data_IF_371266019155
#
_entry.id   IF_371266019155
#
_cell.length_a   1.000
_cell.length_b   1.000
_cell.length_c   1.000
_cell.angle_alpha   90.00
_cell.angle_beta   90.00
_cell.angle_gamma   90.00
#
_symmetry.space_group_name_H-M   'P 1'
#
loop_
_entity.id
_entity.type
_entity.pdbx_description
1 polymer ?
#
# COMPACT_ATOMS: atom_id res chain seq x y z
N UNK A 1 -5.01 6.98 -22.53
CA UNK A 1 -3.84 6.90 -21.99
C UNK A 1 -2.77 8.05 -22.53
N UNK A 2 -2.17 8.51 -23.72
CA UNK A 2 -1.56 9.01 -23.37
C UNK A 2 -0.89 10.77 -22.51
N UNK A 3 -2.15 11.24 -22.22
CA UNK A 3 -2.16 12.61 -21.21
C UNK A 3 -2.18 11.99 -20.09
N UNK A 4 -2.37 10.63 -19.38
CA UNK A 4 -2.16 10.48 -18.47
C UNK A 4 -0.32 10.20 -18.45
N UNK A 5 0.46 10.10 -19.34
CA UNK A 5 1.69 9.55 -19.64
C UNK A 5 2.71 11.04 -19.46
N UNK A 6 1.85 11.93 -20.35
CA UNK A 6 2.57 13.35 -19.82
C UNK A 6 2.63 14.05 -18.99
N UNK A 7 1.42 13.61 -18.22
CA UNK A 7 1.39 14.56 -16.67
C UNK A 7 2.27 14.31 -15.70
N UNK A 8 2.33 12.68 -15.50
CA UNK A 8 3.40 11.82 -15.12
C UNK A 8 4.82 12.29 -15.03
N UNK A 9 5.08 12.54 -16.66
CA UNK A 9 6.46 12.81 -16.59
C UNK A 9 6.80 14.70 -16.26
N UNK A 10 5.72 14.97 -16.74
CA UNK A 10 5.53 16.40 -15.96
C UNK A 10 6.00 16.69 -14.62
N UNK A 11 4.77 16.63 -13.95
CA UNK A 11 5.13 16.39 -12.56
C UNK A 11 6.63 15.00 -11.80
N UNK A 12 6.88 14.40 -12.71
CA UNK A 12 7.82 13.54 -12.48
C UNK A 12 9.28 14.33 -12.73
N UNK A 13 8.91 15.27 -13.15
CA UNK A 13 10.41 16.34 -13.52
C UNK A 13 10.35 17.34 -12.31
N UNK A 14 9.24 17.55 -12.10
CA UNK A 14 9.13 19.00 -11.23
C UNK A 14 9.09 18.09 -9.68
N UNK A 15 9.08 17.23 -9.21
CA UNK A 15 8.59 16.14 -7.88
C UNK A 15 10.29 15.69 -7.74
N UNK A 16 10.53 15.65 -8.83
CA UNK A 16 12.08 14.67 -9.04
C UNK A 16 12.28 13.25 -8.62
N UNK A 17 10.99 12.74 -8.71
CA UNK A 17 10.45 11.47 -8.45
C UNK A 17 9.90 11.01 -9.63
N UNK A 18 9.62 9.39 -9.89
CA UNK A 18 8.90 8.91 -10.49
C UNK A 18 7.42 8.74 -10.72
N UNK A 19 6.75 9.74 -11.40
CA UNK A 19 5.16 9.29 -10.89
C UNK A 19 4.86 8.21 -11.40
N UNK A 20 4.34 6.84 -11.17
CA UNK A 20 3.58 5.25 -11.13
C UNK A 20 1.85 5.86 -11.83
N UNK A 21 1.85 6.78 -11.04
CA UNK A 21 -0.07 7.19 -11.09
C UNK A 21 -0.44 8.69 -10.42
N UNK A 22 -1.46 9.16 -11.17
CA UNK A 22 -2.05 10.04 -10.93
C UNK A 22 -3.92 9.28 -10.90
N UNK A 23 -4.35 9.23 -9.84
CA UNK A 23 -5.01 9.03 -9.21
C UNK A 23 -5.35 7.04 -9.49
N UNK A 24 -7.04 6.38 -9.25
CA UNK A 24 -6.56 5.48 -9.59
C UNK A 24 -7.20 4.53 -10.46
N UNK A 25 -7.67 3.64 -11.31
CA UNK A 25 -8.22 3.11 -12.48
C UNK A 25 -9.29 1.63 -11.50
N UNK A 26 -8.65 1.63 -10.09
CA UNK A 26 -9.42 0.61 -9.59
C UNK A 26 -11.10 0.32 -9.68
N UNK A 27 -11.64 -0.72 -9.76
CA UNK A 27 -13.33 -0.63 -10.00
C UNK A 27 -13.28 -0.86 -8.40
N UNK A 28 -14.37 -0.28 -7.99
CA UNK A 28 -14.88 -0.59 -6.56
C UNK A 28 -15.71 -1.72 -6.80
N UNK A 29 -15.65 -2.19 -5.75
CA UNK A 29 -16.73 -3.53 -5.97
C UNK A 29 -18.21 -3.47 -4.34
N UNK A 30 -17.61 -2.52 -3.27
CA UNK A 30 -18.36 -2.00 -2.45
C UNK A 30 -18.49 -0.14 -2.13
N UNK A 31 -18.80 -0.27 -0.98
CA UNK A 31 -19.37 1.24 -0.53
C UNK A 31 -17.80 1.73 -0.25
N UNK A 32 -17.37 0.82 0.78
CA UNK A 32 -16.27 1.72 1.39
C UNK A 32 -15.46 1.58 0.16
N UNK A 33 -14.91 0.54 -1.00
CA UNK A 33 -13.63 0.73 -1.64
C UNK A 33 -14.05 1.96 -2.86
N UNK A 34 -15.39 2.49 -2.66
CA UNK A 34 -16.13 3.69 -3.62
C UNK A 34 -15.68 4.95 -3.16
N UNK A 35 -15.57 5.17 -1.87
CA UNK A 35 -15.61 5.59 -1.21
C UNK A 35 -13.69 5.99 -1.09
N UNK A 36 -12.60 5.06 -1.10
CA UNK A 36 -11.21 5.00 -1.13
C UNK A 36 -11.13 5.50 -3.14
N UNK A 37 -11.45 4.95 -4.15
CA UNK A 37 -11.25 5.21 -4.77
C UNK A 37 -11.84 6.76 -5.53
N UNK A 38 -12.74 7.46 -4.93
CA UNK A 38 -13.35 8.31 -5.10
C UNK A 38 -12.57 9.42 -4.57
N UNK A 39 -12.20 9.63 -3.38
CA UNK A 39 -11.11 10.05 -2.72
C UNK A 39 -9.70 10.28 -3.60
N UNK A 40 -9.37 9.09 -3.49
CA UNK A 40 -7.87 8.97 -4.24
C UNK A 40 -7.85 10.41 -5.79
N UNK A 41 -9.12 9.57 -6.52
CA UNK A 41 -9.24 10.59 -7.56
C UNK A 41 -9.51 12.11 -7.73
N UNK A 42 -10.67 12.29 -6.73
CA UNK A 42 -10.84 13.55 -6.72
C UNK A 42 -10.01 14.62 -5.97
N UNK A 43 -8.80 13.77 -5.02
CA UNK A 43 -7.76 14.45 -4.87
C UNK A 43 -6.63 14.64 -5.88
N UNK A 44 -6.10 13.97 -6.74
CA UNK A 44 -5.79 13.76 -7.63
C UNK A 44 -4.41 13.09 -7.11
N UNK A 45 -4.54 12.10 -6.41
CA UNK A 45 -3.31 11.53 -5.45
C UNK A 45 -2.46 10.77 -6.53
N UNK A 46 -1.24 11.06 -6.23
CA UNK A 46 0.12 10.58 -6.77
C UNK A 46 0.85 9.82 -5.94
N UNK A 47 1.12 8.16 -6.38
CA UNK A 47 1.82 7.28 -6.31
C UNK A 47 3.22 7.78 -6.94
N UNK A 48 3.76 7.90 -6.13
CA UNK A 48 5.42 8.28 -6.25
C UNK A 48 6.16 7.26 -6.31
N UNK A 49 7.54 6.88 -6.90
CA UNK A 49 8.60 6.21 -6.72
C UNK A 49 9.85 7.07 -6.07
N UNK A 50 10.14 6.66 -4.51
CA UNK A 50 11.30 7.05 -4.38
C UNK A 50 12.81 6.41 -4.11
N UNK A 51 12.23 5.17 -4.04
CA UNK A 51 13.42 4.41 -3.99
C UNK A 51 12.74 2.73 -4.87
N UNK A 52 13.16 2.86 -6.37
CA UNK A 52 12.69 1.36 -6.64
C UNK A 52 12.82 0.16 -6.05
N UNK A 53 12.01 -0.69 -6.14
CA UNK A 53 11.85 -2.16 -5.48
C UNK A 53 12.52 -3.00 -6.22
N UNK A 54 14.00 -3.83 -6.42
CA UNK A 54 14.40 -4.82 -6.94
C UNK A 54 13.76 -5.90 -6.58
N UNK A 55 12.70 -6.39 -8.08
CA UNK A 55 11.86 -7.46 -7.65
C UNK A 55 12.70 -8.39 -8.47
N UNK A 56 13.55 -9.43 -7.11
CA UNK A 56 14.21 -10.60 -7.93
C UNK A 56 13.30 -12.00 -6.89
N UNK A 57 13.63 -12.93 -7.03
CA UNK A 57 12.97 -14.15 -6.50
C UNK A 57 13.66 -14.30 -5.66
N UNK A 58 15.29 -13.82 -5.21
CA UNK A 58 15.62 -13.78 -4.10
C UNK A 58 15.46 -12.78 -2.71
N UNK A 59 15.29 -11.33 -3.63
CA UNK A 59 14.84 -10.36 -2.66
C UNK A 59 13.67 -10.82 -1.74
N UNK A 60 12.52 -11.73 -3.01
CA UNK A 60 11.11 -11.61 -2.40
C UNK A 60 11.23 -12.85 -1.21
N UNK A 61 11.93 -13.92 -1.54
CA UNK A 61 12.34 -15.11 -0.60
C UNK A 61 13.03 -13.77 1.13
N UNK A 62 14.32 -13.48 0.79
CA UNK A 62 14.92 -12.50 1.83
C UNK A 62 13.85 -11.63 2.45
N UNK A 63 12.68 -10.95 1.73
CA UNK A 63 11.78 -10.04 2.38
C UNK A 63 10.62 -10.78 2.91
N UNK A 64 10.42 -12.37 3.04
CA UNK A 64 9.37 -12.97 3.38
C UNK A 64 10.30 -13.68 4.56
N UNK A 65 11.81 -14.72 5.20
CA UNK A 65 12.58 -14.31 5.76
C UNK A 65 11.99 -12.88 7.30
N UNK A 66 12.06 -12.16 6.57
CA UNK A 66 12.65 -11.16 7.40
C UNK A 66 10.87 -10.56 8.03
N UNK A 67 10.12 -10.85 6.95
CA UNK A 67 8.32 -10.50 7.22
C UNK A 67 7.92 -12.23 7.80
N UNK A 68 8.08 -13.08 7.99
CA UNK A 68 7.79 -14.11 8.75
C UNK A 68 8.40 -14.34 9.68
N UNK A 69 9.78 -13.68 9.90
CA UNK A 69 10.90 -13.97 11.18
C UNK A 69 11.57 -15.31 10.52
N UNK A 70 12.67 -15.59 11.08
CA UNK A 70 14.00 -16.38 10.15
C UNK A 70 13.57 -17.59 10.85
N UNK A 71 13.40 -17.43 12.23
CA UNK A 71 12.93 -18.81 13.21
C UNK A 71 11.19 -19.17 13.37
N UNK A 72 10.59 -18.58 12.14
CA UNK A 72 9.47 -19.35 11.72
C UNK A 72 9.42 -20.27 10.43
N UNK A 73 10.22 -20.15 9.78
CA UNK A 73 10.99 -20.65 8.36
C UNK A 73 12.02 -21.73 8.14
N UNK A 74 11.83 -22.81 8.46
CA UNK A 74 12.65 -24.33 8.62
C UNK A 74 13.66 -23.72 8.17
N UNK A 75 14.96 -24.43 8.08
CA UNK A 75 16.03 -24.76 7.36
C UNK A 75 15.94 -25.55 6.02
N UNK A 76 15.62 -26.84 6.25
CA UNK A 76 15.48 -27.73 5.37
C UNK A 76 13.98 -27.28 4.22
N UNK A 77 13.87 -26.00 4.18
CA UNK A 77 13.16 -25.52 3.06
C UNK A 77 13.94 -25.21 1.64
N UNK A 78 12.80 -25.66 0.74
CA UNK A 78 12.85 -24.76 -0.59
C UNK A 78 12.51 -24.06 -0.97
N UNK A 79 12.35 -23.15 -1.54
CA UNK A 79 11.75 -21.76 -2.19
C UNK A 79 11.65 -21.91 -3.10
N UNK A 80 10.39 -21.67 -3.99
CA UNK A 80 9.92 -22.45 -5.55
C UNK A 80 9.26 -20.96 -5.70
N UNK A 81 9.82 -20.59 -6.80
CA UNK A 81 8.85 -19.44 -7.77
C UNK A 81 7.82 -20.41 -8.96
N UNK A 82 6.84 -20.27 -8.68
CA UNK A 82 5.70 -21.13 -9.64
C UNK A 82 5.56 -19.90 -10.75
N UNK A 83 5.34 -18.45 -10.38
CA UNK A 83 4.93 -17.93 -11.66
C UNK A 83 5.88 -16.50 -11.29
N UNK A 84 6.73 -16.21 -11.74
CA UNK A 84 7.70 -14.83 -11.71
C UNK A 84 6.91 -13.81 -10.98
N UNK A 85 7.19 -12.81 -10.47
CA UNK A 85 6.82 -11.60 -10.24
C UNK A 85 6.68 -10.53 -11.65
N UNK A 86 5.56 -9.69 -11.17
CA UNK A 86 5.58 -8.65 -11.95
C UNK A 86 6.48 -7.48 -11.63
N UNK A 87 7.89 -7.05 -12.64
CA UNK A 87 8.06 -6.05 -12.38
C UNK A 87 7.97 -4.44 -12.05
N UNK A 88 6.92 -4.57 -11.60
CA UNK A 88 6.31 -3.49 -11.84
C UNK A 88 5.28 -2.90 -10.67
N UNK A 89 5.34 -1.46 -9.92
CA UNK A 89 4.41 -1.86 -8.86
C UNK A 89 3.54 -0.64 -9.52
N UNK A 90 2.06 -1.13 -9.44
CA UNK A 90 0.90 -0.87 -10.02
C UNK A 90 -0.04 -0.22 -8.75
N UNK A 91 -0.24 1.07 -8.22
CA UNK A 91 -1.24 2.02 -7.27
C UNK A 91 -2.65 0.90 -7.57
N UNK A 92 -3.18 0.18 -8.42
CA UNK A 92 -4.34 -0.50 -8.23
C UNK A 92 -4.10 -1.97 -7.29
N UNK A 93 -2.88 -2.22 -7.31
CA UNK A 93 -3.24 -3.36 -6.36
C UNK A 93 -2.55 -3.22 -5.08
N UNK A 94 -2.06 -1.93 -5.06
CA UNK A 94 -1.62 -1.26 -3.69
C UNK A 94 -3.12 -0.58 -3.29
N UNK A 95 -3.57 -0.07 -4.07
CA UNK A 95 -4.98 0.44 -3.28
C UNK A 95 -6.13 -0.31 -2.99
N UNK A 96 -6.12 -1.51 -3.61
CA UNK A 96 -6.60 -3.33 -3.20
C UNK A 96 -6.15 -3.86 -2.02
N UNK A 97 -4.68 -3.92 -1.73
CA UNK A 97 -4.33 -4.34 -0.32
C UNK A 97 -4.71 -3.30 1.06
N UNK A 98 -4.75 -1.94 0.46
CA UNK A 98 -5.19 -0.78 1.57
C UNK A 98 -6.72 -0.76 1.93
N UNK A 99 -7.34 -1.38 0.72
CA UNK A 99 -8.99 -1.17 1.45
C UNK A 99 -8.90 -2.64 1.74
N UNK A 100 -9.01 -3.55 1.02
CA UNK A 100 -9.52 -4.99 1.41
C UNK A 100 -9.53 -5.59 2.47
N UNK A 101 -8.08 -4.62 3.17
CA UNK A 101 -7.27 -5.21 4.48
C UNK A 101 -6.66 -6.31 4.24
N UNK A 102 -6.16 -6.83 5.25
CA UNK A 102 -4.80 -7.73 5.53
C UNK A 102 -5.34 -9.12 5.79
N UNK A 103 -6.26 -9.29 6.15
CA UNK A 103 -6.67 -10.86 6.54
C UNK A 103 -6.78 -11.61 5.15
N UNK A 104 -6.17 -12.61 5.42
CA UNK A 104 -6.01 -13.67 4.43
C UNK A 104 -6.83 -14.94 4.77
N UNK A 105 -6.94 -15.31 4.00
CA UNK A 105 -7.84 -17.22 3.98
C UNK A 105 -6.70 -18.11 3.55
N UNK A 106 -6.46 -19.13 4.56
CA UNK A 106 -5.86 -20.37 4.70
C UNK A 106 -6.52 -20.97 4.36
N UNK A 107 -6.15 -21.65 3.25
CA UNK A 107 -6.71 -23.23 2.51
C UNK A 107 -5.50 -24.16 2.98
N UNK A 108 -6.02 -25.07 4.05
CA UNK A 108 -5.48 -26.42 3.82
C UNK A 108 -5.68 -27.51 4.23
N UNK A 109 -5.24 -28.68 2.99
CA UNK A 109 -5.63 -29.96 2.78
C UNK A 109 -4.53 -31.12 3.63
N UNK A 110 -5.41 -32.19 3.59
CA UNK A 110 -4.67 -33.15 4.84
C UNK A 110 -4.95 -34.59 3.29
N UNK A 111 -3.97 -34.79 3.01
CA UNK A 111 -3.69 -35.99 2.26
C UNK A 111 -3.69 -37.19 2.55
N UNK A 112 -5.16 -38.02 2.48
CA UNK A 112 -5.35 -39.04 2.37
C UNK A 112 -6.41 -39.38 3.33
N UNK A 113 -6.62 -37.23 4.17
CA UNK A 113 -8.03 -37.80 5.50
C UNK A 113 -7.26 -38.01 6.90
N UNK A 114 -7.39 -37.30 7.40
CA UNK A 114 -7.52 -37.68 9.02
C UNK A 114 -8.25 -36.61 10.32
N UNK A 115 -9.43 -37.04 10.63
CA UNK A 115 -10.39 -36.61 11.37
C UNK A 115 -9.35 -36.11 12.69
N UNK A 116 -8.67 -36.71 12.92
CA UNK A 116 -7.44 -36.19 14.68
C UNK A 116 -6.74 -35.43 14.24
N UNK A 117 -5.87 -34.92 12.91
CA UNK A 117 -5.10 -34.36 13.10
C UNK A 117 -6.25 -32.52 12.44
N UNK A 118 -7.13 -32.64 11.23
CA UNK A 118 -8.35 -31.91 11.32
C UNK A 118 -8.34 -31.20 12.79
N UNK A 119 -9.06 -31.83 13.70
CA UNK A 119 -9.49 -31.49 14.63
C UNK A 119 -8.22 -30.48 15.60
N UNK A 120 -7.12 -30.87 15.34
CA UNK A 120 -5.41 -30.25 16.01
C UNK A 120 -5.48 -29.24 15.23
N UNK A 121 -5.61 -29.04 14.01
CA UNK A 121 -5.19 -28.09 13.32
C UNK A 121 -6.27 -26.98 13.39
N UNK A 122 -7.74 -27.34 13.70
CA UNK A 122 -8.52 -26.12 13.90
C UNK A 122 -8.63 -25.76 15.42
N UNK A 123 -8.07 -26.68 16.21
CA UNK A 123 -7.76 -25.80 17.81
C UNK A 123 -6.48 -25.31 17.51
N UNK A 124 -5.55 -25.66 16.68
CA UNK A 124 -3.98 -24.35 16.87
C UNK A 124 -4.40 -23.38 15.61
N UNK A 125 -5.10 -23.53 14.54
CA UNK A 125 -5.76 -21.91 14.28
C UNK A 125 -6.55 -21.08 15.17
N UNK A 126 -7.76 -22.04 15.94
CA UNK A 126 -8.00 -21.02 17.13
C UNK A 126 -7.25 -20.34 17.92
N UNK A 127 -6.53 -20.93 18.58
CA UNK A 127 -5.25 -19.94 19.49
C UNK A 127 -4.72 -19.34 18.62
N UNK A 128 -4.51 -19.29 17.89
CA UNK A 128 -3.58 -18.47 16.65
C UNK A 128 -4.32 -17.61 16.14
N UNK A 129 -5.62 -16.60 17.00
CA UNK A 129 -6.57 -15.82 16.98
C UNK A 129 -7.18 -16.10 15.21
N UNK A 130 -7.56 -17.17 14.50
CA UNK A 130 -7.80 -17.59 13.34
C UNK A 130 -9.21 -17.95 13.14
N UNK A 131 -10.09 -17.64 12.75
CA UNK A 131 -11.13 -18.09 12.43
C UNK A 131 -11.72 -19.02 11.21
N UNK A 132 -12.37 -20.05 11.90
CA UNK A 132 -12.71 -21.33 10.56
C UNK A 132 -13.95 -20.66 9.92
N UNK A 133 -13.64 -21.10 8.55
CA UNK A 133 -14.60 -20.40 7.24
C UNK A 133 -15.54 -21.73 7.14
N UNK A 134 -15.14 -22.96 6.87
CA UNK A 134 -14.92 -24.09 6.77
C UNK A 134 -14.38 -25.11 6.26
N UNK A 135 -14.97 -26.52 7.24
CA UNK A 135 -14.18 -27.58 7.61
C UNK A 135 -14.78 -28.89 6.97
N UNK A 136 -13.73 -29.76 6.43
CA UNK A 136 -14.31 -31.29 6.34
C UNK A 136 -13.32 -32.27 6.80
N UNK A 137 -13.49 -32.95 6.48
CA UNK A 137 -12.53 -34.76 6.52
C UNK A 137 -10.99 -34.64 6.34
N UNK A 138 -10.61 -33.33 5.30
CA UNK A 138 -9.56 -33.40 3.86
C UNK A 138 -9.41 -32.52 4.21
N UNK A 139 -9.90 -31.19 4.54
CA UNK A 139 -10.00 -29.97 4.13
C UNK A 139 -10.11 -28.48 4.96
N UNK A 140 -9.22 -27.32 5.07
CA UNK A 140 -10.05 -26.31 6.39
C UNK A 140 -9.78 -25.12 5.37
N UNK A 141 -11.18 -24.60 5.53
CA UNK A 141 -10.58 -22.91 5.22
C UNK A 141 -10.71 -21.89 6.09
N UNK A 142 -9.50 -21.67 6.35
CA UNK A 142 -9.61 -20.49 7.98
C UNK A 142 -9.13 -19.42 6.93
N UNK A 143 -9.66 -18.22 8.27
CA UNK A 143 -9.12 -16.69 7.86
C UNK A 143 -8.21 -15.95 9.10
N UNK A 144 -7.48 -15.81 8.92
CA UNK A 144 -5.86 -15.25 9.84
C UNK A 144 -5.95 -13.49 9.70
N UNK A 145 -5.60 -12.65 10.32
CA UNK A 145 -5.21 -11.26 10.18
C UNK A 145 -4.19 -11.07 9.01
N UNK A 146 -2.92 -11.21 8.98
CA UNK A 146 -2.23 -11.00 7.82
C UNK A 146 -1.97 -12.34 7.13
N UNK A 147 -1.58 -12.00 5.82
CA UNK A 147 -0.69 -13.20 4.87
C UNK A 147 0.43 -13.50 5.77
N UNK A 148 1.37 -12.82 5.99
CA UNK A 148 2.19 -13.52 7.10
C UNK A 148 1.73 -14.34 8.07
N UNK A 149 1.22 -14.24 8.90
CA UNK A 149 0.16 -14.96 10.20
C UNK A 149 -0.37 -16.12 9.20
N UNK A 150 -0.92 -16.02 8.35
CA UNK A 150 -1.43 -17.27 7.36
C UNK A 150 -0.57 -17.93 6.81
N UNK A 151 1.17 -17.68 6.37
CA UNK A 151 2.45 -18.35 6.02
C UNK A 151 2.45 -19.55 7.45
N UNK A 152 2.78 -18.61 8.30
CA UNK A 152 3.09 -19.21 9.50
C UNK A 152 2.47 -19.94 10.18
N UNK A 153 1.21 -20.06 10.17
CA UNK A 153 0.59 -20.79 10.66
C UNK A 153 0.16 -22.10 9.83
N UNK A 154 0.51 -21.93 8.31
CA UNK A 154 0.72 -22.76 7.53
C UNK A 154 1.78 -23.99 7.64
N UNK A 155 3.17 -23.19 7.85
CA UNK A 155 4.08 -24.11 8.26
C UNK A 155 4.03 -24.74 9.61
N UNK A 156 3.44 -24.57 10.55
CA UNK A 156 2.94 -25.22 11.87
C UNK A 156 2.23 -25.79 11.45
N UNK A 157 1.03 -25.77 10.70
CA UNK A 157 0.33 -27.25 10.54
C UNK A 157 0.54 -28.23 9.63
N UNK A 158 1.42 -27.61 8.91
CA UNK A 158 2.53 -28.65 7.67
C UNK A 158 3.60 -29.49 8.74
N UNK A 159 3.95 -29.00 9.84
CA UNK A 159 4.87 -29.61 10.48
C UNK A 159 4.29 -30.35 10.97
N UNK A 160 3.19 -30.31 11.94
CA UNK A 160 2.29 -31.37 13.02
C UNK A 160 1.45 -32.26 12.07
N UNK A 161 1.35 -32.13 10.72
CA UNK A 161 1.34 -33.01 10.03
C UNK A 161 2.57 -33.86 9.41
N UNK A 162 3.24 -33.50 9.29
CA UNK A 162 4.95 -34.71 9.12
C UNK A 162 5.27 -34.97 10.41
N UNK A 163 4.85 -34.39 11.36
CA UNK A 163 5.32 -35.17 12.65
C UNK A 163 4.27 -36.53 13.36
N UNK A 164 3.00 -36.50 12.58
CA UNK A 164 2.29 -37.64 12.28
C UNK A 164 2.29 -38.43 11.27
N UNK A 165 3.62 -38.01 10.25
CA UNK A 165 3.86 -38.88 8.98
C UNK A 165 2.40 -38.91 7.64
N UNK A 166 2.07 -37.76 7.96
CA UNK A 166 0.86 -37.14 7.02
C UNK A 166 1.27 -35.93 6.41
N UNK A 167 1.64 -36.14 4.77
CA UNK A 167 1.74 -34.96 4.33
C UNK A 167 0.16 -33.96 4.09
N UNK A 168 0.56 -32.85 4.58
CA UNK A 168 0.27 -31.53 4.26
C UNK A 168 0.40 -30.36 3.19
N UNK A 169 -0.99 -29.86 2.46
CA UNK A 169 -0.91 -28.62 1.58
C UNK A 169 -1.49 -27.65 2.11
N UNK A 170 -0.75 -26.39 2.18
CA UNK A 170 -1.29 -25.17 2.39
C UNK A 170 -1.31 -23.81 1.54
N UNK A 171 -2.19 -23.34 1.14
CA UNK A 171 -2.48 -22.09 0.56
C UNK A 171 -3.11 -20.73 1.05
N UNK A 172 -2.39 -19.60 0.48
CA UNK A 172 -2.59 -18.27 1.54
C UNK A 172 -3.46 -17.33 0.39
N UNK A 173 -4.31 -17.06 0.14
CA UNK A 173 -5.42 -15.87 -0.54
C UNK A 173 -6.25 -15.11 0.01
N UNK A 174 -6.41 -14.29 -0.90
CA UNK A 174 -7.37 -13.07 -0.35
C UNK A 174 -8.95 -13.36 -0.43
N UNK A 175 -9.14 -14.48 -0.62
CA UNK A 175 -10.58 -15.06 -0.80
C UNK A 175 -10.31 -16.64 -0.44
N UNK A 176 -11.35 -17.44 -0.09
CA UNK A 176 -11.33 -18.80 0.41
C UNK A 176 -11.09 -19.61 -1.27
N UNK A 177 -11.59 -18.85 -2.46
CA UNK A 177 -11.31 -19.63 -3.64
C UNK A 177 -10.30 -19.63 -3.96
N UNK A 178 -9.74 -18.33 -3.59
CA UNK A 178 -8.37 -17.84 -4.70
C UNK A 178 -7.15 -18.68 -3.27
N UNK A 179 -7.46 -19.35 -2.17
CA UNK A 179 -6.23 -19.80 -1.45
C UNK A 179 -6.66 -21.38 -2.51
N UNK A 180 -8.12 -21.81 -2.27
CA UNK A 180 -8.06 -22.97 -3.17
C UNK A 180 -7.35 -23.38 -4.40
N UNK A 181 -8.02 -22.67 -5.55
CA UNK A 181 -6.69 -22.30 -6.72
C UNK A 181 -5.56 -22.39 -6.62
N UNK A 182 -4.84 -21.56 -5.96
CA UNK A 182 -3.46 -21.63 -5.56
C UNK A 182 -2.92 -22.66 -4.92
N UNK A 183 -3.62 -23.64 -4.37
CA UNK A 183 -3.54 -24.95 -3.63
C UNK A 183 -3.40 -25.87 -4.84
N UNK A 184 -4.12 -25.74 -5.83
CA UNK A 184 -4.48 -26.67 -7.26
C UNK A 184 -3.52 -26.46 -7.97
N UNK A 185 -3.16 -25.37 -8.06
CA UNK A 185 -1.96 -24.99 -8.83
C UNK A 185 -0.81 -25.31 -8.18
N UNK A 186 -0.22 -25.20 -7.29
CA UNK A 186 0.63 -25.64 -5.97
C UNK A 186 0.94 -27.52 -6.59
N UNK A 187 -0.12 -28.30 -6.21
CA UNK A 187 -0.04 -29.39 -6.74
C UNK A 187 0.35 -29.93 -7.71
N UNK A 188 -0.36 -28.92 -8.98
CA UNK A 188 0.17 -29.41 -10.42
C UNK A 188 1.66 -29.22 -10.67
N UNK A 189 2.42 -28.23 -9.87
CA UNK A 189 3.69 -28.22 -10.08
C UNK A 189 4.91 -29.08 -9.07
N UNK A 190 4.77 -29.01 -7.73
CA UNK A 190 5.19 -29.82 -7.18
C UNK A 190 4.48 -31.17 -6.31
N UNK A 191 3.93 -31.62 -7.05
CA UNK A 191 2.94 -32.82 -6.80
C UNK A 191 2.48 -32.64 -5.44
N UNK A 192 1.95 -33.89 -4.84
CA UNK A 192 2.23 -34.40 -3.43
C UNK A 192 2.78 -34.05 -2.73
N UNK A 193 3.59 -33.17 -2.20
CA UNK A 193 4.60 -33.22 -1.36
C UNK A 193 4.31 -31.52 -0.84
N UNK A 194 4.90 -31.70 1.12
CA UNK A 194 4.26 -30.44 1.70
C UNK A 194 4.47 -29.81 1.03
N UNK A 195 3.86 -28.48 1.80
CA UNK A 195 4.45 -26.63 1.34
C UNK A 195 3.30 -25.81 1.60
N UNK A 196 3.48 -24.83 1.31
CA UNK A 196 2.68 -23.16 1.82
C UNK A 196 3.01 -22.61 0.30
N UNK A 197 1.88 -22.65 -0.34
CA UNK A 197 1.52 -21.94 -1.52
C UNK A 197 1.04 -20.65 -1.08
N UNK A 198 1.69 -19.27 -1.78
CA UNK A 198 1.21 -17.86 -1.33
C UNK A 198 1.34 -16.71 -2.91
N UNK A 199 0.99 -15.74 -2.58
CA UNK A 199 1.47 -14.65 -3.59
C UNK A 199 2.24 -13.24 -3.36
N UNK A 200 2.82 -12.58 -4.17
CA UNK A 200 4.05 -10.97 -4.08
C UNK A 200 3.95 -10.68 -5.15
N UNK A 201 3.27 -9.23 -5.30
CA UNK A 201 3.43 -8.65 -6.70
C UNK A 201 3.31 -9.25 -8.29
N UNK A 202 2.38 -9.81 -8.38
CA UNK A 202 1.57 -10.78 -9.05
C UNK A 202 2.23 -12.18 -9.45
N UNK A 203 3.25 -12.61 -8.63
CA UNK A 203 4.10 -13.77 -8.82
C UNK A 203 3.18 -14.64 -7.59
N UNK A 204 4.00 -16.22 -8.10
CA UNK A 204 3.18 -17.12 -7.41
C UNK A 204 4.19 -17.82 -6.69
N UNK A 205 4.33 -17.97 -5.37
CA UNK A 205 5.65 -18.73 -4.96
C UNK A 205 5.24 -19.50 -3.60
N UNK A 206 5.91 -20.50 -3.10
CA UNK A 206 5.76 -21.77 -2.21
C UNK A 206 7.27 -21.96 -1.35
N UNK A 207 7.39 -22.15 -0.32
CA UNK A 207 7.91 -23.27 0.64
C UNK A 207 7.31 -24.35 0.62
N UNK A 208 8.29 -25.58 0.03
CA UNK A 208 8.41 -26.72 0.14
C UNK A 208 8.82 -27.32 0.88
N UNK A 209 8.69 -28.55 1.67
CA UNK A 209 9.26 -29.31 2.49
C UNK A 209 9.37 -30.59 2.41
N UNK A 210 10.73 -31.02 2.28
CA UNK A 210 10.94 -32.62 1.55
C UNK A 210 11.21 -34.07 3.28
N UNK A 211 11.15 -33.08 3.82
CA UNK A 211 11.58 -33.86 5.63
C UNK A 211 11.27 -33.19 6.62
N UNK A 212 11.24 -33.98 7.47
CA UNK A 212 10.62 -33.35 8.76
C UNK A 212 11.13 -32.28 9.34
N UNK A 213 10.23 -31.35 9.71
CA UNK A 213 10.44 -29.96 9.98
C UNK A 213 11.30 -29.92 11.58
N UNK A 214 12.30 -28.98 11.68
CA UNK A 214 13.11 -28.66 12.75
C UNK A 214 11.76 -27.92 13.66
N UNK A 215 12.16 -27.91 15.01
CA UNK A 215 11.39 -27.07 16.09
C UNK A 215 11.47 -25.45 15.60
N UNK A 216 10.79 -25.01 15.39
CA UNK A 216 10.33 -23.94 14.94
C UNK A 216 10.79 -23.05 16.50
N UNK A 217 12.09 -22.30 15.80
CA UNK A 217 12.84 -21.12 16.89
C UNK A 217 12.34 -20.14 17.19
N UNK A 218 11.32 -19.62 16.43
CA UNK A 218 10.87 -17.77 16.58
C UNK A 218 9.38 -18.07 17.30
N UNK A 219 9.19 -16.71 17.69
CA UNK A 219 7.75 -16.08 18.65
C UNK A 219 7.33 -15.43 16.88
N UNK A 220 6.31 -15.57 16.97
CA UNK A 220 5.32 -15.16 15.70
C UNK A 220 6.35 -13.36 15.70
N UNK A 221 6.81 -12.79 14.74
CA UNK A 221 7.34 -11.65 14.29
C UNK A 221 6.40 -10.67 14.17
N UNK A 222 6.23 -9.79 15.44
CA UNK A 222 5.48 -8.98 16.18
C UNK A 222 6.10 -7.68 14.69
N UNK A 223 5.47 -7.51 13.87
CA UNK A 223 5.38 -6.72 12.77
C UNK A 223 4.88 -5.12 13.67
N UNK A 224 5.65 -4.58 14.55
CA UNK A 224 5.38 -3.24 14.76
C UNK A 224 4.86 -2.34 13.55
N UNK A 225 3.42 -2.11 13.11
CA UNK A 225 3.15 -0.87 12.03
C UNK A 225 3.47 0.21 12.23
N UNK A 226 4.66 0.89 12.54
CA UNK A 226 4.84 2.45 13.13
C UNK A 226 4.33 3.40 11.92
N UNK A 227 3.50 3.98 12.76
CA UNK A 227 3.23 5.18 11.80
C UNK A 227 3.76 6.12 12.36
N UNK A 228 4.46 7.35 11.86
CA UNK A 228 4.75 8.85 12.28
C UNK A 228 3.89 9.50 11.91
N UNK A 229 3.35 10.57 11.77
CA UNK A 229 2.95 11.57 11.62
C UNK A 229 3.19 12.81 11.98
N UNK A 230 3.72 14.02 11.37
CA UNK A 230 3.57 15.45 11.81
C UNK A 230 3.18 16.54 10.55
N UNK A 231 2.60 17.44 11.54
CA UNK A 231 2.06 18.39 10.75
C UNK A 231 3.22 19.37 10.30
N UNK A 232 3.13 19.62 9.05
CA UNK A 232 3.88 20.54 8.25
C UNK A 232 4.07 21.67 8.78
N UNK A 233 4.81 22.96 8.42
CA UNK A 233 5.04 24.62 9.06
C UNK A 233 3.62 24.62 9.96
N UNK A 234 3.68 23.38 11.10
CA UNK A 234 2.57 23.42 12.59
C UNK A 234 2.50 25.21 13.05
N UNK A 235 4.12 25.97 12.94
CA UNK A 235 4.06 27.09 13.36
C UNK A 235 3.30 28.30 12.95
N UNK A 236 3.14 28.55 11.83
CA UNK A 236 2.41 28.97 10.78
C UNK A 236 1.10 28.64 10.78
N UNK A 237 0.43 27.60 10.86
CA UNK A 237 -0.51 27.53 10.66
C UNK A 237 -1.26 27.84 12.14
N UNK A 238 -0.60 27.50 13.17
CA UNK A 238 -1.15 28.41 14.74
C UNK A 238 -1.14 29.81 14.60
N UNK A 239 -0.60 30.60 13.89
CA UNK A 239 -0.30 31.85 13.27
C UNK A 239 -1.86 32.21 12.83
N UNK A 240 -2.41 31.69 11.51
CA UNK A 240 -3.06 31.55 11.11
C UNK A 240 -4.21 30.71 11.90
N UNK A 241 -4.24 29.75 12.31
CA UNK A 241 -5.95 29.02 12.55
C UNK A 241 -6.20 29.04 14.41
N UNK A 242 -4.80 29.27 15.25
CA UNK A 242 -4.84 29.10 16.56
C UNK A 242 -4.40 27.92 16.77
N UNK A 243 -3.98 27.32 18.32
CA UNK A 243 -3.54 26.25 18.37
C UNK A 243 -4.77 25.03 18.77
N UNK A 244 -5.76 25.96 19.29
CA UNK A 244 -6.67 24.99 20.17
C UNK A 244 -7.46 23.72 18.44
N UNK A 245 -7.17 24.88 17.11
CA UNK A 245 -7.61 24.19 15.93
C UNK A 245 -6.94 23.25 15.50
N UNK A 246 -5.23 23.61 15.35
CA UNK A 246 -4.32 22.00 15.24
C UNK A 246 -4.43 20.92 16.26
N UNK A 247 -4.77 21.38 17.49
CA UNK A 247 -5.45 20.34 18.66
C UNK A 247 -6.58 19.75 18.32
N UNK A 248 -7.15 20.47 17.69
CA UNK A 248 -8.27 19.38 17.27
C UNK A 248 -8.50 18.64 16.42
N UNK A 249 -7.55 18.92 15.33
CA UNK A 249 -6.79 17.96 14.01
C UNK A 249 -6.50 16.48 14.58
N UNK A 250 -5.63 17.25 15.69
CA UNK A 250 -4.72 15.70 15.39
C UNK A 250 -5.47 15.25 16.74
N UNK A 251 -6.19 15.22 17.34
CA UNK A 251 -7.02 14.89 18.79
C UNK A 251 -8.00 14.11 17.88
N UNK A 252 -8.87 14.42 16.71
CA UNK A 252 -9.59 13.69 15.98
C UNK A 252 -8.52 12.63 15.09
N UNK A 253 -7.26 12.85 14.69
CA UNK A 253 -6.50 11.83 14.38
C UNK A 253 -6.28 10.76 15.02
N UNK A 254 -5.85 11.06 16.28
CA UNK A 254 -5.75 10.44 17.39
C UNK A 254 -6.86 9.13 17.72
N UNK A 255 -7.73 9.72 17.62
CA UNK A 255 -8.75 8.92 17.98
C UNK A 255 -9.37 8.10 17.01
N UNK A 256 -9.10 8.25 16.11
CA UNK A 256 -9.58 7.69 14.68
C UNK A 256 -8.41 6.27 14.56
N UNK A 257 -6.93 6.98 14.92
CA UNK A 257 -6.06 5.54 15.23
C UNK A 257 -6.23 4.94 15.94
N UNK A 258 -6.82 5.07 17.02
CA UNK A 258 -7.50 4.48 18.06
C UNK A 258 -8.59 3.33 18.26
N UNK A 259 -9.55 4.27 17.71
CA UNK A 259 -10.76 3.65 17.54
C UNK A 259 -11.03 2.49 15.97
N UNK A 260 -10.49 3.35 15.00
CA UNK A 260 -11.35 2.58 13.88
C UNK A 260 -10.04 1.69 13.37
N UNK A 261 -8.80 2.08 13.39
CA UNK A 261 -7.53 1.74 13.35
C UNK A 261 -6.90 0.53 14.33
N UNK A 262 -7.49 0.07 15.22
CA UNK A 262 -7.22 -0.30 16.50
C UNK A 262 -5.49 -0.45 16.75
N UNK A 263 -5.40 1.07 16.55
CA UNK A 263 -4.01 1.32 16.81
C UNK A 263 -3.22 1.61 18.17
N UNK A 264 -2.36 1.26 18.40
CA UNK A 264 -1.89 1.80 19.81
C UNK A 264 -0.80 3.12 19.52
N UNK A 265 -1.34 3.97 20.57
CA UNK A 265 -0.44 5.33 20.48
C UNK A 265 0.62 4.97 21.37
N UNK A 266 1.87 5.50 21.18
CA UNK A 266 2.96 4.80 21.85
C UNK A 266 3.67 6.47 22.51
N UNK A 267 3.47 7.71 21.44
CA UNK A 267 4.00 8.96 21.80
C UNK A 267 3.26 9.99 21.26
N UNK A 268 2.68 10.81 22.19
CA UNK A 268 1.60 12.19 21.39
C UNK A 268 1.41 12.65 23.08
N UNK A 269 2.30 14.13 22.77
CA UNK A 269 1.96 15.00 23.56
C UNK A 269 0.83 15.60 23.38
N UNK A 270 -0.19 16.06 23.97
CA UNK A 270 -1.30 16.81 23.90
C UNK A 270 -1.24 18.18 23.73
N UNK A 271 -1.67 18.52 22.67
CA UNK A 271 -1.33 19.59 21.74
C UNK A 271 0.11 20.07 21.12
N UNK A 272 0.91 18.53 20.98
CA UNK A 272 1.82 19.15 20.21
C UNK A 272 1.31 18.66 18.41
N UNK A 273 2.17 18.87 17.44
CA UNK A 273 1.95 18.27 16.28
C UNK A 273 2.41 17.11 15.93
N UNK A 274 3.22 16.24 16.61
CA UNK A 274 3.28 15.00 15.86
C UNK A 274 2.63 13.98 16.62
N UNK A 275 3.01 12.66 16.32
CA UNK A 275 2.11 11.36 17.08
C UNK A 275 3.05 10.56 16.79
N UNK A 276 2.90 9.52 17.40
CA UNK A 276 3.43 8.24 16.98
C UNK A 276 2.61 6.82 17.44
N UNK A 277 2.22 6.08 16.31
CA UNK A 277 1.19 4.77 16.86
C UNK A 277 1.67 3.82 16.30
N UNK A 278 1.65 2.34 16.95
CA UNK A 278 1.64 1.26 16.35
C UNK A 278 0.47 0.43 16.12
N UNK A 279 0.50 -0.10 14.61
CA UNK A 279 -0.57 -0.54 14.15
C UNK A 279 -0.38 -1.94 14.09
N UNK A 280 -1.58 -2.42 14.27
CA UNK A 280 -1.84 -4.12 14.21
C UNK A 280 -1.19 -4.77 12.80
N UNK A 281 -1.42 -4.42 11.85
CA UNK A 281 -1.15 -4.60 10.44
C UNK A 281 -0.63 -3.53 9.60
N UNK A 282 0.15 -3.96 8.66
CA UNK A 282 0.38 -2.75 7.21
C UNK A 282 -0.83 -1.90 6.71
N UNK A 283 -1.85 -2.14 6.42
CA UNK A 283 -2.66 -1.98 5.97
C UNK A 283 -3.94 -0.81 6.70
N UNK A 284 -3.70 -1.05 7.94
CA UNK A 284 -3.98 -0.09 9.31
C UNK A 284 -3.42 0.63 9.18
N UNK A 285 -1.82 0.68 9.06
CA UNK A 285 -1.10 1.75 9.03
C UNK A 285 -1.06 2.66 8.23
N UNK A 286 -1.36 2.04 6.54
CA UNK A 286 -1.46 2.42 5.43
C UNK A 286 -2.92 3.17 5.38
N UNK A 287 -3.92 3.11 5.95
CA UNK A 287 -5.48 3.81 6.00
C UNK A 287 -5.10 4.77 7.09
N UNK A 288 -4.74 4.53 8.48
CA UNK A 288 -4.26 5.50 9.38
C UNK A 288 -4.01 6.58 8.97
N UNK A 289 -2.53 6.54 7.97
CA UNK A 289 -1.98 7.76 7.27
C UNK A 289 -2.77 8.49 6.28
N UNK A 290 -2.85 8.01 5.41
CA UNK A 290 -4.18 7.87 4.10
C UNK A 290 -5.31 9.28 4.40
N UNK A 291 -5.66 8.51 5.59
CA UNK A 291 -7.42 9.01 6.28
C UNK A 291 -6.54 10.49 6.74
N UNK A 292 -5.77 10.42 7.91
CA UNK A 292 -5.50 11.14 8.70
C UNK A 292 -4.96 12.80 7.65
N UNK A 293 -4.11 12.02 6.30
CA UNK A 293 -3.73 12.86 5.56
C UNK A 293 -4.59 13.64 4.48
N UNK A 294 -5.82 12.57 4.51
CA UNK A 294 -7.24 13.63 3.90
C UNK A 294 -7.77 14.72 5.09
N UNK A 295 -8.21 14.05 6.06
CA UNK A 295 -8.76 14.50 7.15
C UNK A 295 -8.13 16.37 7.68
N UNK A 296 -6.82 16.11 7.68
CA UNK A 296 -6.25 17.24 8.16
C UNK A 296 -5.96 18.09 6.77
N UNK A 297 -5.76 17.70 5.57
CA UNK A 297 -5.91 18.72 4.60
C UNK A 297 -7.66 19.29 4.54
N UNK A 298 -8.44 18.76 4.72
CA UNK A 298 -9.80 19.17 4.46
C UNK A 298 -9.99 20.44 5.95
N UNK A 299 -9.27 19.99 7.18
CA UNK A 299 -9.25 21.39 7.79
C UNK A 299 -7.85 21.99 7.93
N UNK A 300 -7.68 22.35 6.55
CA UNK A 300 -6.16 23.14 6.11
C UNK A 300 -5.34 22.86 6.92
N UNK A 301 -4.52 21.98 7.67
CA UNK A 301 -3.74 20.98 8.29
C UNK A 301 -2.91 20.37 6.68
N UNK A 302 -1.39 20.29 7.01
CA UNK A 302 -0.93 18.86 5.97
C UNK A 302 -0.14 18.23 6.90
N UNK A 303 0.06 16.89 6.34
CA UNK A 303 0.74 15.85 7.52
C UNK A 303 2.01 15.69 6.33
N UNK A 304 3.22 15.43 7.17
CA UNK A 304 3.64 14.53 6.70
C UNK A 304 3.75 13.08 7.50
N UNK A 305 3.87 12.23 6.65
CA UNK A 305 3.48 10.76 6.97
C UNK A 305 4.54 9.76 6.26
N UNK A 306 5.23 9.07 8.02
CA UNK A 306 6.53 8.04 7.56
C UNK A 306 5.48 6.30 8.31
N UNK A 307 5.76 5.78 7.40
CA UNK A 307 5.56 3.92 7.74
C UNK A 307 6.83 3.19 7.49
N UNK A 308 7.07 2.75 8.92
CA UNK A 308 8.28 2.04 9.12
C UNK A 308 7.84 0.54 10.39
N UNK A 309 8.88 0.06 10.22
CA UNK A 309 8.93 -1.20 11.03
C UNK A 309 9.63 -1.14 12.32
N UNK A 310 10.15 0.20 12.93
CA UNK A 310 10.41 0.89 14.38
C UNK A 310 9.98 2.36 13.77
N UNK A 311 9.93 2.74 15.67
CA UNK A 311 10.02 4.27 15.21
C UNK A 311 10.88 5.12 14.70
N UNK A 312 11.86 4.61 14.77
CA UNK A 312 12.91 5.26 13.86
C UNK A 312 12.79 5.58 12.87
N UNK A 313 12.51 4.27 12.16
CA UNK A 313 12.59 4.11 10.23
C UNK A 313 11.20 4.85 10.21
N UNK A 314 10.05 4.81 11.10
CA UNK A 314 8.82 5.37 10.45
C UNK A 314 9.10 6.94 10.73
N UNK A 315 10.12 7.94 11.68
CA UNK A 315 10.40 9.23 11.64
C UNK A 315 11.48 9.46 10.46
N UNK A 316 12.26 8.67 10.10
CA UNK A 316 13.04 8.91 8.60
C UNK A 316 12.15 8.66 7.59
N UNK A 317 10.96 7.96 7.53
CA UNK A 317 10.06 8.07 6.08
C UNK A 317 9.48 9.46 6.41
N UNK A 318 8.84 9.86 7.21
CA UNK A 318 8.06 11.14 7.69
C UNK A 318 8.92 12.01 7.25
N UNK A 319 10.44 12.34 7.32
CA UNK A 319 11.49 13.93 6.89
C UNK A 319 11.69 13.30 5.54
N UNK A 320 11.71 12.47 4.88
CA UNK A 320 11.77 12.11 3.27
C UNK A 320 11.15 12.56 2.53
N UNK A 321 9.71 13.03 3.39
CA UNK A 321 8.99 14.00 3.09
C UNK A 321 8.91 15.38 2.49
N UNK A 322 9.73 15.95 3.65
CA UNK A 322 10.24 17.18 3.51
C UNK A 322 10.87 17.80 1.79
N UNK A 323 11.17 16.40 1.23
CA UNK A 323 12.17 16.66 -0.24
C UNK A 323 11.20 16.89 -0.98
N UNK A 324 9.88 16.08 -0.91
CA UNK A 324 9.03 15.45 -1.91
C UNK A 324 7.79 16.47 -1.95
N UNK A 325 8.31 17.57 -2.52
CA UNK A 325 7.36 19.06 -2.66
C UNK A 325 7.42 20.07 -4.17
N UNK A 326 6.68 20.60 -4.79
CA UNK A 326 6.68 21.20 -5.36
C UNK A 326 7.17 22.74 -5.47
N UNK A 327 5.83 23.73 -5.11
CA UNK A 327 6.38 24.82 -4.59
C UNK A 327 5.86 24.52 -3.11
N UNK A 328 4.75 24.26 -2.76
CA UNK A 328 4.30 24.75 -1.39
C UNK A 328 4.73 23.23 -0.77
N UNK A 329 4.65 23.19 0.32
CA UNK A 329 4.46 21.78 1.52
C UNK A 329 3.30 21.39 1.45
N UNK A 330 2.82 20.02 0.95
CA UNK A 330 1.80 18.84 0.62
C UNK A 330 1.53 18.11 1.27
N UNK A 331 -0.03 16.87 1.69
CA UNK A 331 0.67 15.79 2.02
C UNK A 331 0.81 15.17 1.72
N UNK A 332 2.21 14.20 2.36
CA UNK A 332 2.78 13.27 1.83
C UNK A 332 2.98 12.39 2.74
N UNK A 333 2.55 11.00 2.35
CA UNK A 333 3.10 9.45 3.22
C UNK A 333 3.73 8.87 2.62
N UNK A 334 4.66 8.60 3.08
CA UNK A 334 5.98 7.68 2.78
C UNK A 334 6.10 6.00 3.00
N UNK A 335 5.98 5.04 2.70
CA UNK A 335 6.00 3.56 3.07
C UNK A 335 6.98 3.09 2.36
N UNK A 336 7.07 1.79 3.34
CA UNK A 336 8.25 0.70 1.97
C UNK A 336 6.45 -0.23 1.58
N UNK A 337 7.59 -0.70 0.36
CA UNK A 337 6.72 -1.55 -1.04
C UNK A 337 7.58 -2.54 -1.38
N UNK A 338 7.99 -3.99 -0.66
CA UNK A 338 8.58 -5.01 -0.80
C UNK A 338 9.67 -4.33 -0.63
N UNK A 339 10.81 -4.37 -1.13
CA UNK A 339 12.33 -3.55 -0.54
C UNK A 339 12.45 -2.28 -1.39
N UNK A 340 11.49 -1.76 -2.44
CA UNK A 340 11.12 -0.33 -2.49
C UNK A 340 11.00 0.89 -0.95
N UNK A 341 10.69 2.27 -1.68
CA UNK A 341 10.44 3.01 -0.59
C UNK A 341 9.15 3.60 -1.90
N UNK A 342 7.64 3.88 -1.46
CA UNK A 342 6.72 4.62 -2.01
C UNK A 342 6.13 6.02 -1.50
N UNK A 343 5.62 6.57 -1.89
CA UNK A 343 5.04 7.89 -1.31
C UNK A 343 3.77 8.28 -2.06
N UNK A 344 2.81 8.51 -1.60
CA UNK A 344 1.46 9.35 -1.74
C UNK A 344 1.38 10.39 -1.32
N UNK A 345 1.66 11.33 -2.69
CA UNK A 345 1.65 12.79 -2.73
C UNK A 345 0.14 13.47 -3.36
N UNK A 346 -0.14 14.45 -2.19
CA UNK A 346 -1.26 14.51 -2.43
C UNK A 346 -1.58 16.16 -2.56
N UNK A 347 -1.55 16.23 -4.15
CA UNK A 347 -1.56 17.76 -4.64
C UNK A 347 -2.28 18.89 -4.09
N UNK A 348 -1.66 20.22 -3.80
CA UNK A 348 -2.61 21.20 -3.42
C UNK A 348 -3.74 21.32 -4.46
N UNK A 349 -4.89 22.30 -3.57
CA UNK A 349 -5.91 22.46 -4.92
C UNK A 349 -5.58 23.29 -6.13
N UNK A 350 -4.44 24.29 -6.06
CA UNK A 350 -4.09 24.72 -7.49
C UNK A 350 -3.16 23.60 -8.45
N UNK A 351 -2.82 22.49 -7.73
CA UNK A 351 -2.55 22.10 -8.79
C UNK A 351 -2.98 20.40 -9.24
N UNK A 352 -3.79 20.86 -8.39
CA UNK A 352 -5.21 20.00 -8.81
C UNK A 352 -6.13 20.67 -10.11
N UNK A 353 -6.46 22.19 -9.91
CA UNK A 353 -6.75 22.19 -10.70
C UNK A 353 -6.55 22.33 -12.26
N UNK A 354 -5.04 22.33 -11.77
CA UNK A 354 -4.08 22.18 -13.22
C UNK A 354 -4.35 20.70 -14.09
N UNK A 355 -4.11 19.57 -13.16
CA UNK A 355 -3.97 18.50 -12.99
C UNK A 355 -5.73 18.04 -14.07
N UNK A 356 -6.38 18.62 -13.58
CA UNK A 356 -8.06 18.62 -13.84
C UNK A 356 -8.15 19.21 -15.34
N UNK A 357 -7.75 20.90 -15.75
CA UNK A 357 -7.84 21.21 -16.66
C UNK A 357 -6.67 20.67 -17.80
N UNK A 358 -6.14 20.12 -17.84
CA UNK A 358 -4.85 19.13 -18.23
C UNK A 358 -5.85 17.93 -18.99
N UNK A 359 -6.58 17.16 -18.13
CA UNK A 359 -6.86 15.79 -18.29
C UNK A 359 -8.31 15.90 -18.88
N UNK A 360 -9.11 17.37 -18.99
CA UNK A 360 -10.47 17.09 -18.85
C UNK A 360 -10.72 17.94 -19.89
N UNK A 361 -10.28 19.09 -19.93
CA UNK A 361 -10.02 19.88 -20.92
C UNK A 361 -9.23 19.91 -22.23
N UNK A 362 -9.12 18.82 -22.51
CA UNK A 362 -7.67 18.41 -22.91
C UNK A 362 -7.88 19.03 -24.68
N UNK A 363 -9.54 19.02 -25.02
CA UNK A 363 -9.23 19.85 -26.57
C UNK A 363 -9.44 21.54 -26.23
N UNK A 364 -9.30 21.90 -25.04
CA UNK A 364 -9.58 23.22 -24.81
C UNK A 364 -7.86 23.56 -24.58
N UNK A 365 -7.28 23.05 -23.64
CA UNK A 365 -5.57 23.08 -23.90
C UNK A 365 -4.85 22.85 -25.62
N UNK A 366 -5.23 21.74 -26.20
CA UNK A 366 -5.02 22.11 -27.70
C UNK A 366 -5.39 23.29 -28.30
N UNK A 367 -6.61 23.97 -27.81
CA UNK A 367 -7.00 25.30 -28.91
C UNK A 367 -6.11 26.25 -28.61
N UNK A 368 -6.12 26.50 -27.09
CA UNK A 368 -4.97 27.23 -26.43
C UNK A 368 -3.27 27.41 -26.88
N UNK A 369 -3.15 25.81 -26.81
CA UNK A 369 -1.68 26.01 -27.75
C UNK A 369 -1.97 26.21 -28.89
N UNK A 370 -2.45 25.43 -29.89
CA UNK A 370 -2.98 25.92 -31.34
C UNK A 370 -3.09 27.31 -31.42
N UNK A 371 -3.78 28.18 -30.71
CA UNK A 371 -3.89 29.56 -30.61
C UNK A 371 -2.69 30.41 -30.36
N UNK A 372 -2.29 30.29 -29.09
CA UNK A 372 -0.95 30.96 -28.84
C UNK A 372 0.40 30.74 -29.89
N UNK A 373 -0.05 29.34 -30.55
CA UNK A 373 1.26 29.38 -31.36
C UNK A 373 1.48 29.60 -32.50
N UNK A 374 0.19 30.04 -33.01
CA UNK A 374 -0.43 30.22 -34.40
C UNK A 374 -0.01 31.83 -34.20
N UNK A 375 -0.51 33.11 -33.40
CA UNK A 375 -0.57 34.06 -32.78
C UNK A 375 1.15 34.58 -32.66
N UNK A 376 1.58 33.73 -31.64
CA UNK A 376 3.43 33.58 -31.68
C UNK A 376 4.00 33.53 -32.72
N UNK A 377 4.02 32.47 -33.76
CA UNK A 377 4.59 31.91 -35.24
C UNK A 377 4.02 33.58 -35.84
N UNK A 378 2.81 33.85 -36.29
CA UNK A 378 2.40 35.30 -36.99
C UNK A 378 3.34 36.24 -36.51
N UNK A 379 3.42 36.63 -35.30
CA UNK A 379 4.02 37.60 -34.91
C UNK A 379 5.60 38.03 -34.68
N UNK A 380 6.08 36.49 -34.71
CA UNK A 380 7.42 36.18 -35.35
C UNK A 380 8.22 36.69 -36.42
N UNK A 381 7.10 36.17 -37.77
CA UNK A 381 7.33 36.86 -38.87
C UNK A 381 7.00 37.82 -39.09
N UNK A 382 6.20 38.91 -38.49
CA UNK A 382 6.05 40.16 -38.62
C UNK A 382 6.66 41.13 -38.03
N UNK A 383 7.97 40.44 -37.11
CA UNK A 383 8.87 41.17 -36.39
C UNK A 383 8.02 41.39 -34.98
N UNK A 384 7.25 41.21 -34.55
CA UNK A 384 6.55 41.59 -33.14
C UNK A 384 6.37 40.52 -32.67
N UNK A 385 7.26 39.93 -31.21
CA UNK A 385 7.96 39.16 -30.50
C UNK A 385 6.83 39.11 -29.49
N UNK A 386 5.92 40.36 -29.32
CA UNK A 386 4.99 40.65 -28.17
C UNK A 386 3.39 39.89 -28.51
N UNK A 387 3.08 39.88 -29.64
CA UNK A 387 1.76 39.13 -29.99
C UNK A 387 1.94 37.77 -29.18
N UNK A 388 2.76 36.93 -29.29
CA UNK A 388 2.90 35.81 -28.04
C UNK A 388 2.99 35.68 -26.49
N UNK A 389 3.44 37.05 -25.88
CA UNK A 389 2.60 37.25 -24.81
C UNK A 389 1.28 37.94 -23.98
N UNK A 390 0.97 38.66 -25.21
CA UNK A 390 -0.64 39.08 -25.30
C UNK A 390 -1.51 38.01 -25.51
N UNK A 391 -0.92 36.94 -26.30
CA UNK A 391 -1.86 35.79 -26.78
C UNK A 391 -1.77 34.79 -25.62
N UNK A 392 -0.57 34.66 -24.89
CA UNK A 392 -0.69 34.07 -23.41
C UNK A 392 -1.98 34.68 -22.30
N UNK A 393 -1.60 35.77 -22.02
CA UNK A 393 -2.68 36.44 -21.68
C UNK A 393 -3.83 36.83 -21.96
N UNK A 394 -4.52 36.45 -23.43
CA UNK A 394 -5.57 36.00 -22.92
C UNK A 394 -6.15 34.96 -23.46
N UNK A 395 -5.21 34.12 -23.87
CA UNK A 395 -5.72 32.54 -23.43
C UNK A 395 -5.46 32.60 -21.69
N UNK A 396 -4.68 32.77 -20.89
CA UNK A 396 -4.97 32.63 -19.30
C UNK A 396 -6.53 33.29 -18.94
N UNK A 397 -6.87 34.32 -19.17
CA UNK A 397 -8.04 35.23 -19.39
C UNK A 397 -9.32 34.38 -19.69
N UNK A 398 -9.00 33.47 -21.05
CA UNK A 398 -10.06 32.79 -21.49
C UNK A 398 -10.39 31.31 -20.49
N UNK A 399 -9.04 31.05 -20.02
CA UNK A 399 -8.87 29.77 -19.20
C UNK A 399 -9.69 29.53 -17.79
N UNK A 400 -9.29 31.19 -17.14
CA UNK A 400 -10.16 31.69 -16.34
C UNK A 400 -11.03 31.92 -16.09
N UNK A 401 -12.14 32.51 -17.09
CA UNK A 401 -13.60 32.81 -17.55
C UNK A 401 -14.29 31.63 -17.72
N UNK A 402 -13.64 30.59 -18.54
CA UNK A 402 -14.73 29.58 -19.13
C UNK A 402 -14.32 28.01 -18.62
#
# INVERSE_FOLDING_TARGET
MAGNYLLRTLFGFLLKHRVLSIGTKYYPTNETETEYVEMVNYTRTMLLEVEKANITTENIFQNLLKEVGRGNIPENRRFVEIKPAENDVNEYALLSNIIMGSDRYLYVEVFGGNQRIIDQFVQFIKKQNGTIVERSNTEIVSRLLSKNDAIRVGIELIKMGMEAGIDVRAAVGMTGAASIERSINLNKQIGQTSGVGFTKLGGEFAIVFSSKISKLAGAPAVYDNYLFIDAFDSTQFIEEQGRDRLVEIMNEIKDFIEKDCKGKIEGYREGGDDLIANLPTKDAALRAGIDSSWHALNNGARLRVGIGKSRREAGERAQMADDIKLWNNSPVMVFDLADGIYAYYIPSEFNRAIIEFLQEKSGRVILIFVFVFLVTLIGWNVGYWEFGLVAIALALLYALTA
#
